data_IF_700812559688
#
_entry.id   IF_700812559688
#
_cell.length_a   1.000
_cell.length_b   1.000
_cell.length_c   1.000
_cell.angle_alpha   90.00
_cell.angle_beta   90.00
_cell.angle_gamma   90.00
#
_symmetry.space_group_name_H-M   'P 1'
#
loop_
_entity.id
_entity.type
_entity.pdbx_description
1 polymer ?
#
# COMPACT_ATOMS: atom_id res chain seq x y z
N UNK A 1 25.99 -26.74 6.55
CA UNK A 1 24.78 -24.92 7.10
C UNK A 1 24.11 -25.65 8.43
N UNK A 2 24.35 -25.31 9.60
CA UNK A 2 23.09 -25.09 10.41
C UNK A 2 22.44 -24.38 10.40
N UNK A 3 21.27 -25.12 11.05
CA UNK A 3 19.75 -23.92 11.02
C UNK A 3 19.61 -24.06 12.11
N UNK A 4 20.18 -24.31 13.52
CA UNK A 4 19.89 -24.09 14.76
C UNK A 4 19.69 -22.38 15.36
N UNK A 5 20.02 -21.35 14.07
CA UNK A 5 19.14 -20.31 14.43
C UNK A 5 17.64 -20.57 14.30
N UNK A 6 16.87 -21.10 13.88
CA UNK A 6 15.46 -21.35 13.34
C UNK A 6 14.50 -21.72 14.93
N UNK A 7 15.23 -22.27 15.53
CA UNK A 7 14.74 -22.50 17.28
C UNK A 7 14.64 -21.30 17.89
N UNK A 8 15.88 -20.65 17.20
CA UNK A 8 16.05 -19.04 18.67
C UNK A 8 15.49 -18.00 17.66
N UNK A 9 14.44 -17.91 16.40
CA UNK A 9 14.09 -17.32 16.09
C UNK A 9 12.90 -17.13 15.22
N UNK A 10 12.39 -18.36 15.45
CA UNK A 10 10.65 -18.97 15.46
C UNK A 10 9.68 -17.64 15.40
N UNK A 11 9.75 -17.38 16.24
CA UNK A 11 8.24 -16.14 17.00
C UNK A 11 8.25 -15.12 16.01
N UNK A 12 10.00 -14.54 15.58
CA UNK A 12 10.00 -13.63 14.96
C UNK A 12 9.68 -13.56 13.72
N UNK A 13 10.12 -15.22 12.97
CA UNK A 13 9.86 -15.85 11.46
C UNK A 13 8.31 -15.70 11.59
N UNK A 14 7.35 -16.01 12.73
CA UNK A 14 6.17 -16.16 12.98
C UNK A 14 5.36 -14.90 12.48
N UNK A 15 6.15 -13.75 13.68
CA UNK A 15 5.39 -12.57 13.51
C UNK A 15 5.61 -11.63 11.83
N UNK A 16 6.69 -11.70 11.29
CA UNK A 16 6.99 -11.73 10.07
C UNK A 16 6.62 -12.20 8.82
N UNK A 17 5.86 -13.46 9.07
CA UNK A 17 5.30 -13.97 7.75
C UNK A 17 3.52 -13.74 7.93
N UNK A 18 2.93 -13.13 9.55
CA UNK A 18 1.70 -12.64 9.97
C UNK A 18 1.70 -11.21 8.93
N UNK A 19 2.40 -10.48 9.05
CA UNK A 19 2.84 -9.10 8.64
C UNK A 19 2.74 -9.51 7.06
N UNK A 20 3.55 -10.31 6.18
CA UNK A 20 3.31 -10.70 4.97
C UNK A 20 1.90 -10.79 4.68
N UNK A 21 1.48 -12.40 5.33
CA UNK A 21 -0.05 -12.19 5.03
C UNK A 21 -1.33 -11.60 4.97
N UNK A 22 -1.14 -10.47 6.58
CA UNK A 22 -1.83 -9.36 6.94
C UNK A 22 -1.68 -8.49 5.53
N UNK A 23 -0.59 -7.97 5.00
CA UNK A 23 -0.39 -6.90 3.98
C UNK A 23 -1.23 -7.64 2.46
N UNK A 24 -0.99 -9.02 2.64
CA UNK A 24 -1.50 -9.28 1.05
C UNK A 24 -3.11 -9.43 1.26
N UNK A 25 -3.27 -10.05 1.76
CA UNK A 25 -5.00 -9.74 2.35
C UNK A 25 -5.62 -8.64 2.47
N UNK A 26 -5.26 -7.35 3.31
CA UNK A 26 -5.29 -5.93 3.10
C UNK A 26 -5.45 -5.60 1.50
N UNK A 27 -3.95 -5.34 0.71
CA UNK A 27 -3.44 -5.23 -0.45
C UNK A 27 -4.73 -5.80 -1.58
N UNK A 28 -4.72 -7.46 -1.37
CA UNK A 28 -6.07 -8.03 -2.12
C UNK A 28 -6.92 -7.35 -1.95
N UNK A 29 -8.08 -7.41 -0.68
CA UNK A 29 -9.04 -7.00 -0.20
C UNK A 29 -9.54 -5.25 -0.78
N UNK A 30 -8.58 -4.44 -0.93
CA UNK A 30 -9.16 -3.49 -1.32
C UNK A 30 -8.84 -2.65 -2.21
N UNK A 31 -7.46 -3.56 -3.42
CA UNK A 31 -7.03 -3.06 -4.13
C UNK A 31 -8.54 -3.47 -5.50
N UNK A 32 -8.32 -4.81 -5.14
CA UNK A 32 -9.83 -5.37 -5.65
C UNK A 32 -10.84 -4.87 -5.82
N UNK A 33 -11.54 -4.27 -4.92
CA UNK A 33 -12.43 -3.20 -5.04
C UNK A 33 -12.26 -2.27 -5.49
N UNK A 34 -11.28 -1.65 -5.36
CA UNK A 34 -10.56 -0.21 -6.46
C UNK A 34 -10.06 -0.93 -7.82
N UNK A 35 -10.41 -1.84 -8.18
CA UNK A 35 -9.93 -2.42 -9.11
C UNK A 35 -11.34 -2.54 -10.37
N UNK A 36 -12.10 -3.26 -9.66
CA UNK A 36 -14.02 -3.27 -10.06
C UNK A 36 -13.96 -2.01 -10.79
N UNK A 37 -14.02 -0.79 -9.63
CA UNK A 37 -14.50 0.82 -9.85
C UNK A 37 -13.34 1.49 -11.15
N UNK A 38 -12.36 0.88 -11.03
CA UNK A 38 -11.31 1.19 -12.80
C UNK A 38 -11.76 0.35 -13.91
N UNK A 39 -12.16 -0.77 -13.31
CA UNK A 39 -13.10 -1.38 -14.76
C UNK A 39 -14.03 -0.80 -15.22
N UNK A 40 -14.96 -0.89 -14.17
CA UNK A 40 -16.52 -0.14 -14.61
C UNK A 40 -15.77 1.46 -15.32
N UNK A 41 -15.57 2.24 -14.48
CA UNK A 41 -14.66 3.39 -15.68
C UNK A 41 -14.04 3.37 -16.77
N UNK A 42 -13.59 2.27 -16.63
CA UNK A 42 -13.04 2.19 -18.47
C UNK A 42 -14.21 1.39 -19.02
N UNK A 43 -14.63 0.34 -18.89
CA UNK A 43 -15.72 0.01 -19.89
C UNK A 43 -16.94 0.67 -20.05
N UNK A 44 -17.46 1.20 -19.03
CA UNK A 44 -18.87 2.15 -19.03
C UNK A 44 -18.60 2.86 -18.76
N UNK A 45 -17.35 3.98 -18.37
CA UNK A 45 -17.68 5.07 -18.43
C UNK A 45 -17.09 5.90 -19.71
N UNK A 46 -17.54 7.68 -19.10
CA UNK A 46 -17.67 8.48 -20.15
C UNK A 46 -16.28 8.61 -20.85
N UNK A 47 -15.69 9.80 -21.16
CA UNK A 47 -14.26 10.02 -22.13
C UNK A 47 -13.40 10.70 -20.84
N UNK A 48 -13.83 11.03 -19.89
CA UNK A 48 -12.93 11.74 -18.88
C UNK A 48 -12.85 10.80 -17.87
N UNK A 49 -13.80 9.84 -17.01
CA UNK A 49 -13.25 8.70 -16.30
C UNK A 49 -12.47 7.65 -17.13
N UNK A 50 -13.17 7.00 -18.21
CA UNK A 50 -12.02 6.53 -18.67
C UNK A 50 -10.39 6.67 -18.87
N UNK A 51 -10.40 8.30 -19.38
CA UNK A 51 -9.02 8.36 -19.46
C UNK A 51 -8.17 8.60 -18.18
N UNK A 52 -8.98 8.80 -17.26
CA UNK A 52 -8.28 8.99 -15.63
C UNK A 52 -8.27 7.55 -15.54
N UNK A 53 -8.94 6.54 -15.41
CA UNK A 53 -8.62 5.55 -15.15
C UNK A 53 -8.04 4.56 -15.67
N UNK A 54 -7.42 4.82 -17.16
CA UNK A 54 -6.58 4.61 -18.04
C UNK A 54 -5.07 5.17 -17.46
N UNK A 55 -5.26 6.36 -16.87
CA UNK A 55 -3.46 7.31 -16.71
C UNK A 55 -3.83 6.51 -15.11
N UNK A 56 -4.24 6.02 -14.33
CA UNK A 56 -4.24 5.54 -13.39
C UNK A 56 -3.44 4.17 -13.25
N UNK A 57 -4.18 3.28 -13.96
CA UNK A 57 -3.33 1.93 -14.37
C UNK A 57 -2.08 2.07 -15.41
N UNK A 58 -1.44 2.68 -15.81
CA UNK A 58 -0.49 3.01 -16.63
C UNK A 58 0.58 3.70 -15.75
N UNK A 59 0.39 4.66 -15.15
CA UNK A 59 1.17 5.08 -14.22
C UNK A 59 1.64 4.20 -13.01
N UNK A 60 0.71 3.51 -12.81
CA UNK A 60 1.06 2.73 -11.67
C UNK A 60 1.55 1.33 -12.15
N UNK A 61 1.38 0.99 -13.00
CA UNK A 61 1.83 -0.09 -13.95
C UNK A 61 3.55 -0.25 -14.16
N UNK A 62 3.47 1.27 -14.54
CA UNK A 62 4.52 1.98 -15.25
C UNK A 62 5.58 2.27 -13.92
N UNK A 63 5.49 2.35 -13.24
CA UNK A 63 6.34 2.91 -11.80
C UNK A 63 6.71 1.35 -10.85
N UNK A 64 8.01 1.74 -10.50
CA UNK A 64 8.53 0.15 -9.79
C UNK A 64 7.73 0.81 -8.24
N UNK A 65 6.99 -0.39 -8.03
CA UNK A 65 6.19 -0.90 -6.57
C UNK A 65 7.29 -0.08 -5.31
N UNK A 66 8.67 -0.21 -5.50
CA UNK A 66 9.49 -0.33 -4.63
C UNK A 66 9.95 1.73 -4.61
N UNK A 67 9.73 2.20 -5.46
CA UNK A 67 9.31 3.52 -5.79
C UNK A 67 8.24 4.14 -5.10
N UNK A 68 7.36 3.10 -5.21
CA UNK A 68 5.98 4.18 -4.85
C UNK A 68 5.75 4.11 -3.45
N UNK A 69 6.38 2.76 -2.63
CA UNK A 69 6.55 2.71 -1.33
C UNK A 69 7.62 3.80 -0.76
N UNK A 70 8.22 3.93 -1.48
CA UNK A 70 9.36 5.21 -1.12
C UNK A 70 9.11 6.48 -1.18
N UNK A 71 8.54 6.82 -2.13
CA UNK A 71 7.89 8.44 -2.34
C UNK A 71 6.87 8.57 -1.36
N UNK A 72 5.63 7.25 -0.91
CA UNK A 72 4.45 7.09 0.29
C UNK A 72 5.30 6.98 1.66
N UNK A 73 6.53 6.36 1.56
CA UNK A 73 6.84 6.68 3.13
C UNK A 73 7.53 8.06 3.79
N UNK A 74 8.54 8.01 2.87
CA UNK A 74 9.90 9.27 3.05
C UNK A 74 9.11 10.65 2.48
N UNK A 75 8.79 10.24 1.42
CA UNK A 75 7.82 11.51 0.78
C UNK A 75 6.66 12.03 1.46
N UNK A 76 5.21 11.42 1.64
CA UNK A 76 4.41 11.79 2.39
C UNK A 76 4.54 11.56 4.12
N UNK A 77 5.69 10.14 4.39
CA UNK A 77 5.44 10.41 5.53
C UNK A 77 6.51 11.95 6.55
N UNK A 78 7.07 12.48 5.51
CA UNK A 78 7.54 13.59 6.00
C UNK A 78 7.21 15.10 6.09
N UNK A 79 5.89 14.99 5.20
CA UNK A 79 5.00 15.83 4.98
C UNK A 79 3.95 15.84 5.78
N UNK A 80 3.40 14.79 6.09
CA UNK A 80 2.44 14.44 7.43
C UNK A 80 2.46 15.10 8.29
N UNK A 81 3.78 14.95 9.47
CA UNK A 81 4.20 15.56 10.79
C UNK A 81 4.00 17.44 10.71
N UNK A 82 4.16 17.54 9.68
CA UNK A 82 3.96 19.59 9.82
C UNK A 82 2.54 19.59 9.28
N UNK A 83 1.30 19.49 9.14
CA UNK A 83 -0.54 19.41 9.05
C UNK A 83 -0.30 19.79 10.71
N UNK A 84 -0.91 21.19 11.18
CA UNK A 84 -1.10 21.50 12.00
C UNK A 84 -2.75 20.37 12.56
N UNK A 85 -1.88 19.80 14.19
CA UNK A 85 -3.00 18.91 14.79
C UNK A 85 -3.01 17.34 14.17
N UNK A 86 -1.92 16.82 13.18
CA UNK A 86 -2.00 15.79 12.62
C UNK A 86 -1.17 14.76 14.00
N UNK A 87 -0.31 15.24 14.74
CA UNK A 87 0.46 14.63 15.32
C UNK A 87 -0.54 14.30 16.69
N UNK A 88 -1.80 15.07 17.14
CA UNK A 88 -2.40 14.78 17.89
C UNK A 88 -3.59 13.93 17.99
N UNK A 89 -3.39 13.90 16.34
CA UNK A 89 -4.97 12.87 15.61
C UNK A 89 -5.04 11.55 16.54
N UNK A 90 -5.98 10.98 16.73
CA UNK A 90 -6.29 9.30 16.98
C UNK A 90 -5.60 8.76 15.68
N UNK A 91 -5.58 9.24 14.71
CA UNK A 91 -4.65 8.91 13.48
C UNK A 91 -3.55 8.67 13.47
N UNK A 92 -2.65 9.56 14.55
CA UNK A 92 -0.92 9.67 14.39
C UNK A 92 -0.09 8.20 14.75
N UNK A 93 -0.64 7.38 15.29
CA UNK A 93 -0.37 5.86 15.86
C UNK A 93 -0.13 5.00 14.62
N UNK A 94 -1.51 4.98 13.95
CA UNK A 94 -1.44 4.35 12.49
C UNK A 94 -1.05 5.29 11.10
N UNK A 95 -0.75 6.53 11.30
CA UNK A 95 -0.14 7.44 9.96
C UNK A 95 1.46 6.98 9.89
N UNK A 96 2.17 6.82 11.52
CA UNK A 96 3.57 7.17 11.24
C UNK A 96 3.91 5.52 10.86
N UNK A 97 3.40 4.22 11.06
CA UNK A 97 4.09 3.07 10.56
C UNK A 97 4.29 2.86 9.19
N UNK A 98 5.32 1.95 9.37
CA UNK A 98 5.70 1.97 7.62
C UNK A 98 4.79 0.58 6.82
N UNK A 99 3.81 0.00 8.05
CA UNK A 99 3.04 -1.08 7.19
C UNK A 99 2.02 -0.28 7.34
N UNK A 100 1.30 0.93 7.70
CA UNK A 100 0.33 1.84 6.80
C UNK A 100 0.62 1.91 5.27
N UNK A 101 2.21 3.08 4.96
CA UNK A 101 2.45 3.18 4.01
C UNK A 101 2.83 2.09 2.75
N UNK A 102 2.88 0.90 3.24
CA UNK A 102 3.62 -0.31 2.58
C UNK A 102 1.96 -1.02 2.21
N UNK A 103 1.04 -1.31 3.16
CA UNK A 103 -0.55 -1.54 2.95
C UNK A 103 -1.08 -0.05 1.84
N UNK A 104 -0.76 0.24 1.80
CA UNK A 104 -2.04 1.88 0.61
C UNK A 104 -0.81 2.07 -0.53
N UNK A 105 0.98 2.02 -0.74
CA UNK A 105 1.36 1.55 -1.60
C UNK A 105 0.83 -0.07 -2.45
N UNK A 106 0.71 -0.96 -1.42
CA UNK A 106 0.53 -1.89 -2.44
C UNK A 106 -0.55 -2.34 -3.01
N UNK A 107 -1.86 -1.82 -2.05
CA UNK A 107 -3.45 -1.64 -2.50
C UNK A 107 -3.60 -0.81 -3.76
N UNK A 108 -2.55 0.47 -3.88
CA UNK A 108 -2.75 1.37 -5.05
C UNK A 108 -2.33 1.06 -6.13
N UNK A 109 -0.90 0.13 -6.39
CA UNK A 109 -0.53 -1.03 -7.41
C UNK A 109 -0.92 -2.28 -7.48
N UNK A 110 -1.85 -2.86 -6.66
CA UNK A 110 -2.62 -4.41 -6.80
C UNK A 110 -4.06 -3.96 -8.13
N UNK A 111 -4.98 -2.32 -7.49
CA UNK A 111 -5.60 -2.32 -8.09
C UNK A 111 -5.27 -1.77 -9.75
N UNK A 112 -4.39 -1.51 -9.93
CA UNK A 112 -3.63 -1.10 -11.46
C UNK A 112 -3.68 -2.04 -12.26
#
# INVERSE_FOLDING_TARGET
>A
MSFTWISSYWPLLLTGAWQTVALLVISVVFGFVLAIGLAFAQVSGGRLTRLLARGYCTFFRGTPLLIQLWLLYYGVGSLLPMIPGIRQSLFWPILREGFFFASVSFTLNYAA
#
